data_IF_087838220968
#
_entry.id   IF_087838220968
#
_cell.length_a   1.000
_cell.length_b   1.000
_cell.length_c   1.000
_cell.angle_alpha   90.00
_cell.angle_beta   90.00
_cell.angle_gamma   90.00
#
_symmetry.space_group_name_H-M   'P 1'
#
loop_
_entity.id
_entity.type
_entity.pdbx_description
1 polymer ?
#
# COMPACT_ATOMS: atom_id res chain seq x y z
N UNK A 1 -32.62 -26.60 -11.68
CA UNK A 1 -33.36 -26.08 -10.51
C UNK A 1 -32.34 -25.09 -10.08
N UNK A 2 -32.18 -24.36 -10.11
CA UNK A 2 -30.69 -23.56 -9.31
C UNK A 2 -30.94 -24.05 -8.14
N UNK A 3 -29.81 -23.99 -7.16
CA UNK A 3 -30.27 -24.46 -5.67
C UNK A 3 -29.82 -22.81 -5.13
N UNK A 4 -30.60 -22.73 -4.34
CA UNK A 4 -30.02 -21.14 -3.65
C UNK A 4 -29.12 -21.41 -2.64
N UNK A 5 -28.46 -20.44 -2.62
CA UNK A 5 -26.82 -20.75 -2.11
C UNK A 5 -26.93 -20.17 -0.30
N UNK A 6 -26.05 -21.08 0.82
CA UNK A 6 -26.40 -20.03 2.04
C UNK A 6 -26.43 -18.68 2.04
N UNK A 7 -25.68 -18.28 1.03
CA UNK A 7 -25.15 -16.68 0.69
C UNK A 7 -26.67 -15.83 0.59
N UNK A 8 -27.55 -16.40 -0.50
CA UNK A 8 -28.46 -15.74 -0.84
C UNK A 8 -29.74 -15.77 -0.30
N UNK A 9 -29.45 -16.99 0.79
CA UNK A 9 -30.59 -16.92 1.49
C UNK A 9 -30.51 -15.99 2.87
N UNK A 10 -28.84 -15.64 3.27
CA UNK A 10 -28.85 -14.63 4.01
C UNK A 10 -28.97 -13.36 3.85
N UNK A 11 -28.26 -12.78 2.47
CA UNK A 11 -29.02 -12.04 1.98
C UNK A 11 -30.42 -11.31 1.40
N UNK A 12 -31.15 -12.29 1.20
CA UNK A 12 -33.01 -12.36 1.00
C UNK A 12 -33.59 -11.62 2.50
N UNK A 13 -33.04 -12.83 3.34
CA UNK A 13 -33.35 -12.52 4.74
C UNK A 13 -33.04 -10.71 5.40
N UNK A 14 -31.66 -10.65 5.32
CA UNK A 14 -31.30 -9.24 5.59
C UNK A 14 -31.71 -8.10 4.72
N UNK A 15 -32.00 -8.30 3.40
CA UNK A 15 -33.34 -7.50 2.89
C UNK A 15 -34.39 -7.26 3.66
N UNK A 16 -35.02 -7.91 3.89
CA UNK A 16 -36.51 -8.07 4.22
C UNK A 16 -36.21 -7.61 6.07
N UNK A 17 -35.18 -7.62 6.69
CA UNK A 17 -34.86 -6.95 8.03
C UNK A 17 -34.80 -5.84 7.56
N UNK A 18 -34.50 -5.18 6.47
CA UNK A 18 -34.15 -3.69 6.22
C UNK A 18 -32.24 -3.34 6.30
N UNK A 19 -31.71 -4.05 6.75
CA UNK A 19 -30.20 -4.57 7.46
C UNK A 19 -29.57 -3.12 6.38
N UNK A 20 -29.48 -2.85 4.96
CA UNK A 20 -28.95 -2.93 3.72
C UNK A 20 -28.90 -0.78 4.11
N UNK A 21 -30.71 -0.68 4.48
CA UNK A 21 -30.82 0.91 4.35
C UNK A 21 -31.29 0.64 5.82
N UNK A 22 -30.98 0.56 6.50
CA UNK A 22 -30.63 0.86 8.25
C UNK A 22 -29.97 2.13 8.44
N UNK A 23 -30.75 3.04 9.28
CA UNK A 23 -30.75 4.37 9.34
C UNK A 23 -30.73 5.33 8.19
N UNK A 24 -31.04 4.80 7.58
CA UNK A 24 -31.31 5.60 6.00
C UNK A 24 -33.00 6.78 6.11
N UNK A 25 -33.13 7.44 6.45
CA UNK A 25 -34.42 8.62 6.72
C UNK A 25 -35.21 8.44 5.22
N UNK A 26 -36.58 7.72 5.61
CA UNK A 26 -37.61 7.95 4.30
C UNK A 26 -36.94 6.93 3.29
N UNK A 27 -36.17 5.60 3.17
CA UNK A 27 -35.88 4.57 2.55
C UNK A 27 -36.06 3.47 3.03
N UNK A 28 -36.54 2.56 2.73
CA UNK A 28 -37.14 1.18 2.90
C UNK A 28 -37.01 0.30 1.52
N UNK A 29 -36.83 -1.34 1.84
CA UNK A 29 -37.41 -2.19 1.43
C UNK A 29 -38.33 -2.92 0.83
N UNK A 30 -39.07 -2.99 0.43
CA UNK A 30 -40.27 -4.04 0.24
C UNK A 30 -40.15 -5.27 -1.10
N UNK A 31 -41.37 -6.15 -0.90
CA UNK A 31 -41.46 -7.09 -1.89
C UNK A 31 -40.40 -7.94 -2.56
N UNK A 32 -39.27 -8.59 -1.30
CA UNK A 32 -38.18 -8.95 -1.65
C UNK A 32 -38.84 -10.30 -1.64
N UNK A 33 -38.46 -10.99 -3.58
CA UNK A 33 -38.53 -12.07 -4.04
C UNK A 33 -37.19 -13.06 -4.52
N UNK A 34 -36.92 -13.83 -4.03
CA UNK A 34 -36.19 -14.95 -4.47
C UNK A 34 -36.36 -15.49 -6.46
N UNK A 35 -35.28 -15.04 -6.96
CA UNK A 35 -35.54 -15.80 -8.55
C UNK A 35 -34.41 -16.23 -9.52
N UNK A 36 -34.78 -17.51 -8.93
CA UNK A 36 -34.09 -18.90 -9.14
C UNK A 36 -33.92 -19.00 -10.88
N UNK A 37 -35.13 -18.88 -11.56
CA UNK A 37 -34.81 -18.97 -12.95
C UNK A 37 -34.40 -17.91 -13.60
N UNK A 38 -34.33 -16.81 -13.08
CA UNK A 38 -33.65 -15.18 -13.54
C UNK A 38 -32.69 -15.39 -14.20
N UNK A 39 -31.98 -14.23 -14.58
CA UNK A 39 -30.35 -13.90 -15.08
C UNK A 39 -30.19 -13.48 -13.79
N UNK A 40 -30.96 -12.73 -12.71
CA UNK A 40 -30.64 -12.03 -11.40
C UNK A 40 -31.24 -13.40 -10.31
N UNK A 41 -30.64 -12.79 -9.27
CA UNK A 41 -30.93 -14.01 -7.76
C UNK A 41 -32.10 -13.95 -6.96
N UNK A 42 -32.63 -12.03 -7.31
CA UNK A 42 -33.35 -11.80 -6.49
C UNK A 42 -33.84 -10.06 -7.07
N UNK A 43 -34.76 -9.91 -6.41
CA UNK A 43 -35.73 -8.56 -6.85
C UNK A 43 -36.26 -7.89 -5.85
N UNK A 44 -36.32 -6.70 -5.54
CA UNK A 44 -37.18 -5.75 -4.84
C UNK A 44 -37.68 -4.60 -5.12
N UNK A 45 -38.62 -3.48 -4.45
CA UNK A 45 -38.31 -2.58 -4.64
C UNK A 45 -37.77 -1.62 -3.09
N UNK A 46 -36.88 -0.72 -3.89
CA UNK A 46 -36.36 0.27 -2.49
C UNK A 46 -37.86 1.39 -3.02
N UNK A 47 -37.67 1.91 -2.11
CA UNK A 47 -38.74 3.10 -1.49
C UNK A 47 -37.95 4.25 -1.07
N UNK A 48 -38.27 5.91 -1.49
CA UNK A 48 -37.33 6.16 -0.87
C UNK A 48 -38.18 8.20 -1.37
N UNK A 49 -39.25 8.47 -0.41
CA UNK A 49 -40.07 9.64 -0.61
C UNK A 49 -41.24 8.65 -1.71
N UNK A 50 -41.33 9.87 -2.69
CA UNK A 50 -42.33 9.99 -3.78
C UNK A 50 -41.74 8.56 -4.04
N UNK A 51 -40.50 8.17 -4.63
CA UNK A 51 -39.94 7.61 -5.42
C UNK A 51 -40.11 6.01 -5.22
N UNK A 52 -40.16 5.22 -6.07
CA UNK A 52 -40.31 3.39 -6.29
C UNK A 52 -39.59 2.92 -6.92
N UNK A 53 -38.51 2.22 -6.96
CA UNK A 53 -37.92 1.85 -7.74
C UNK A 53 -37.60 0.17 -7.42
N UNK A 54 -37.51 -0.91 -8.82
CA UNK A 54 -37.15 -1.74 -8.84
C UNK A 54 -35.86 -2.25 -8.91
N UNK A 55 -35.45 -3.24 -8.05
CA UNK A 55 -33.74 -3.09 -7.81
C UNK A 55 -33.85 -4.77 -8.56
N UNK A 56 -33.13 -5.14 -9.08
CA UNK A 56 -33.17 -6.62 -9.65
C UNK A 56 -31.48 -6.88 -9.11
N UNK A 57 -31.05 -7.91 -8.37
CA UNK A 57 -29.59 -8.17 -7.49
C UNK A 57 -28.95 -9.65 -8.16
N UNK A 58 -27.92 -9.05 -8.33
CA UNK A 58 -26.92 -10.50 -8.50
C UNK A 58 -26.43 -10.56 -6.89
N UNK A 59 -26.60 -11.64 -6.52
CA UNK A 59 -25.46 -12.15 -4.63
C UNK A 59 -24.08 -12.61 -5.63
N UNK A 60 -23.34 -12.38 -4.80
CA UNK A 60 -22.34 -12.95 -4.59
C UNK A 60 -21.88 -12.98 -3.19
N UNK A 61 -20.76 -14.17 -3.01
CA UNK A 61 -20.02 -14.04 -1.52
C UNK A 61 -19.33 -12.62 -1.45
N UNK A 62 -18.58 -12.24 -2.35
CA UNK A 62 -17.61 -11.32 -2.31
C UNK A 62 -17.77 -11.02 -3.82
N UNK A 63 -17.28 -9.33 -3.98
CA UNK A 63 -16.86 -8.92 -5.66
C UNK A 63 -15.99 -8.44 -5.42
N UNK A 64 -15.39 -9.17 -6.30
CA UNK A 64 -13.43 -8.59 -6.31
C UNK A 64 -13.63 -7.73 -8.01
N UNK A 65 -12.57 -6.29 -8.00
CA UNK A 65 -12.80 -5.82 -9.09
C UNK A 65 -13.01 -6.75 -10.48
N UNK A 66 -11.92 -7.84 -10.58
CA UNK A 66 -12.26 -8.77 -11.93
C UNK A 66 -13.46 -9.24 -12.07
N UNK A 67 -14.15 -9.81 -10.67
CA UNK A 67 -15.59 -10.50 -11.17
C UNK A 67 -16.35 -9.08 -11.29
N UNK A 68 -16.26 -7.87 -10.92
CA UNK A 68 -17.15 -6.62 -11.19
C UNK A 68 -16.93 -6.78 -12.73
N UNK A 69 -15.82 -6.62 -13.38
CA UNK A 69 -15.24 -6.23 -14.91
C UNK A 69 -15.85 -7.67 -15.74
N UNK A 70 -15.91 -8.15 -15.48
CA UNK A 70 -16.31 -9.58 -16.14
C UNK A 70 -18.32 -9.23 -16.03
N UNK A 71 -19.04 -9.06 -14.88
CA UNK A 71 -20.09 -8.83 -15.28
C UNK A 71 -20.69 -7.43 -15.52
N UNK A 72 -19.63 -6.67 -15.77
CA UNK A 72 -20.34 -5.10 -16.06
C UNK A 72 -21.15 -5.14 -17.28
N UNK A 73 -20.78 -5.76 -18.73
CA UNK A 73 -21.12 -5.70 -19.80
C UNK A 73 -22.50 -6.43 -19.83
N UNK A 74 -23.00 -7.70 -18.99
CA UNK A 74 -24.05 -8.02 -18.54
C UNK A 74 -24.78 -7.02 -17.98
N UNK A 75 -24.45 -6.19 -16.98
CA UNK A 75 -25.31 -5.36 -16.25
C UNK A 75 -25.96 -3.99 -16.80
N UNK A 76 -24.74 -3.54 -17.99
CA UNK A 76 -25.27 -2.51 -18.62
C UNK A 76 -25.64 -3.04 -19.69
N UNK A 77 -25.85 -4.16 -20.60
CA UNK A 77 -26.73 -4.40 -21.38
C UNK A 77 -28.49 -4.97 -20.44
N UNK A 78 -28.42 -5.18 -19.07
CA UNK A 78 -29.69 -4.83 -18.79
C UNK A 78 -30.07 -3.77 -18.47
N UNK A 79 -29.41 -2.61 -17.92
CA UNK A 79 -29.96 -1.07 -17.78
C UNK A 79 -30.35 -0.78 -19.28
N UNK A 80 -29.99 -0.76 -20.21
CA UNK A 80 -29.86 -0.46 -21.42
C UNK A 80 -31.46 -1.06 -21.64
N UNK A 81 -31.62 -2.05 -21.68
CA UNK A 81 -32.91 -2.68 -21.84
C UNK A 81 -33.99 -2.17 -20.57
N UNK A 82 -34.03 -1.76 -19.83
CA UNK A 82 -35.01 -1.52 -18.75
C UNK A 82 -34.45 -0.29 -17.72
N UNK A 83 -34.87 0.80 -18.44
CA UNK A 83 -33.94 2.26 -17.67
C UNK A 83 -35.05 2.38 -16.49
N UNK A 84 -35.94 1.55 -16.19
CA UNK A 84 -36.80 2.04 -15.20
C UNK A 84 -36.45 0.89 -13.70
N UNK A 85 -35.48 0.48 -14.43
CA UNK A 85 -34.75 -0.46 -12.93
C UNK A 85 -33.51 0.10 -12.44
N UNK A 86 -32.75 -0.42 -11.31
CA UNK A 86 -31.73 -0.28 -11.05
C UNK A 86 -31.58 -1.83 -10.94
N UNK A 87 -29.69 -2.31 -11.44
CA UNK A 87 -29.39 -3.32 -11.60
C UNK A 87 -27.87 -3.66 -10.45
N UNK A 88 -28.56 -4.26 -9.30
CA UNK A 88 -27.33 -4.18 -8.28
C UNK A 88 -26.95 -5.45 -7.94
N UNK A 89 -25.06 -5.26 -8.07
CA UNK A 89 -24.60 -6.29 -7.23
C UNK A 89 -25.08 -6.12 -5.34
N UNK A 90 -25.21 -7.16 -4.74
CA UNK A 90 -25.56 -7.51 -3.63
C UNK A 90 -24.50 -8.75 -2.91
N UNK A 91 -23.66 -8.05 -2.15
CA UNK A 91 -22.94 -8.46 -1.04
C UNK A 91 -22.61 -8.77 0.46
N UNK A 92 -22.48 -9.62 1.07
CA UNK A 92 -22.30 -8.99 2.81
C UNK A 92 -21.59 -8.05 2.94
N UNK A 93 -20.50 -8.13 2.00
CA UNK A 93 -19.71 -6.69 2.59
C UNK A 93 -18.91 -6.75 0.98
N UNK A 94 -18.92 -5.34 0.50
CA UNK A 94 -18.19 -4.99 -0.41
C UNK A 94 -16.58 -4.03 -0.10
N UNK A 95 -15.55 -4.28 -0.74
CA UNK A 95 -13.99 -4.03 -0.56
C UNK A 95 -14.38 -1.97 -0.78
N UNK A 96 -13.91 -1.10 0.11
CA UNK A 96 -13.81 0.36 -0.90
C UNK A 96 -13.26 0.19 -1.93
N UNK A 97 -12.75 -0.73 -2.15
CA UNK A 97 -11.96 -1.06 -3.91
C UNK A 97 -13.16 -1.48 -5.03
N UNK A 98 -14.02 -2.51 -4.31
CA UNK A 98 -15.27 -2.94 -5.03
C UNK A 98 -15.82 -2.12 -5.12
N UNK A 99 -16.15 -1.00 -4.09
CA UNK A 99 -17.37 0.21 -3.79
C UNK A 99 -16.89 1.23 -5.03
N UNK A 100 -15.87 1.84 -4.77
CA UNK A 100 -15.00 2.94 -5.86
C UNK A 100 -14.94 2.12 -7.11
N UNK A 101 -14.77 0.93 -7.48
CA UNK A 101 -15.38 0.43 -8.94
C UNK A 101 -16.30 0.12 -9.54
N UNK A 102 -17.17 0.24 -8.76
CA UNK A 102 -18.71 -0.14 -9.13
C UNK A 102 -19.56 1.59 -9.25
N UNK A 103 -18.50 2.69 -8.48
CA UNK A 103 -19.56 3.97 -8.79
C UNK A 103 -18.56 4.44 -10.09
N UNK A 104 -17.60 4.45 -9.94
CA UNK A 104 -16.67 4.89 -11.10
C UNK A 104 -17.42 3.92 -12.95
N UNK A 105 -17.73 3.13 -12.67
CA UNK A 105 -18.13 2.28 -14.09
C UNK A 105 -19.71 2.03 -13.90
N UNK A 106 -20.32 3.12 -12.87
CA UNK A 106 -22.23 2.79 -12.85
C UNK A 106 -22.95 2.17 -12.65
N UNK A 107 -22.08 1.05 -11.68
CA UNK A 107 -22.59 -0.55 -11.47
C UNK A 107 -23.38 -0.28 -9.95
N UNK A 108 -24.87 0.12 -10.14
CA UNK A 108 -25.22 -0.11 -8.70
C UNK A 108 -24.74 -1.22 -7.99
N UNK A 109 -24.72 -0.62 -6.28
CA UNK A 109 -24.78 -2.05 -5.52
C UNK A 109 -25.21 -1.48 -3.98
N UNK A 110 -25.14 -2.83 -3.26
CA UNK A 110 -25.97 -2.69 -1.70
C UNK A 110 -24.75 -3.44 -1.05
N UNK A 111 -24.68 -3.49 -0.30
CA UNK A 111 -23.86 -4.25 1.12
C UNK A 111 -24.62 -4.37 2.49
N UNK A 112 -24.65 -5.92 3.24
CA UNK A 112 -25.42 -5.61 3.95
C UNK A 112 -24.92 -5.05 5.68
N UNK A 113 -23.61 -4.37 5.24
CA UNK A 113 -22.83 -3.24 6.24
C UNK A 113 -23.87 -1.79 6.38
N UNK A 114 -24.54 -2.18 5.13
CA UNK A 114 -25.41 -0.62 4.42
C UNK A 114 -24.42 0.26 3.51
N UNK A 115 -23.42 -0.30 3.22
CA UNK A 115 -23.07 0.26 2.25
C UNK A 115 -24.01 0.80 0.71
N UNK A 116 -24.06 1.59 -0.04
CA UNK A 116 -25.40 1.32 -1.08
C UNK A 116 -24.84 2.73 -2.21
N UNK A 117 -25.01 2.32 -3.28
CA UNK A 117 -25.25 3.19 -3.95
C UNK A 117 -26.29 2.58 -5.53
N UNK A 118 -27.12 3.45 -5.29
CA UNK A 118 -28.09 3.11 -6.48
C UNK A 118 -28.32 4.45 -7.51
N UNK A 119 -28.01 4.39 -8.66
CA UNK A 119 -28.05 5.74 -9.89
C UNK A 119 -29.20 5.08 -10.95
N UNK A 120 -30.47 5.88 -10.52
CA UNK A 120 -31.16 5.99 -11.57
C UNK A 120 -31.49 7.13 -12.17
N UNK A 121 -31.26 7.56 -13.74
CA UNK A 121 -31.02 9.02 -14.35
C UNK A 121 -32.42 9.39 -14.49
N UNK A 122 -32.19 10.66 -13.89
CA UNK A 122 -33.42 11.53 -13.74
C UNK A 122 -34.71 10.94 -12.55
N UNK A 123 -34.53 10.10 -11.92
CA UNK A 123 -35.34 9.91 -10.78
C UNK A 123 -34.87 9.92 -9.55
N UNK A 124 -33.84 9.19 -9.37
CA UNK A 124 -32.89 8.97 -7.88
C UNK A 124 -31.68 8.56 -7.65
N UNK A 125 -30.97 9.09 -6.66
CA UNK A 125 -29.57 8.93 -6.50
C UNK A 125 -29.53 8.47 -4.67
N UNK A 126 -28.89 7.43 -4.47
CA UNK A 126 -28.87 6.90 -3.57
C UNK A 126 -27.21 6.58 -3.35
N UNK A 127 -26.63 7.21 -2.33
CA UNK A 127 -25.44 6.68 -1.78
C UNK A 127 -24.65 6.98 -0.11
N UNK A 128 -24.27 5.75 0.22
CA UNK A 128 -23.53 5.92 1.42
C UNK A 128 -22.72 4.81 1.45
N UNK A 129 -20.94 5.45 1.95
CA UNK A 129 -20.37 4.57 1.95
C UNK A 129 -19.54 4.54 3.26
N UNK A 130 -18.43 4.06 3.29
CA UNK A 130 -17.48 3.91 4.64
C UNK A 130 -18.37 3.06 6.02
N UNK A 131 -19.38 2.19 5.67
CA UNK A 131 -19.82 1.39 6.91
C UNK A 131 -19.35 0.51 7.07
N UNK A 132 -18.69 0.24 8.16
CA UNK A 132 -17.97 -1.37 8.86
C UNK A 132 -18.69 -2.06 9.11
N UNK A 133 -18.24 -3.44 8.64
CA UNK A 133 -18.91 -4.55 8.90
C UNK A 133 -19.24 -4.97 10.31
N UNK A 134 -20.78 -5.08 10.46
CA UNK A 134 -21.17 -5.96 11.62
C UNK A 134 -20.79 -7.35 11.90
N UNK A 135 -20.35 -7.37 13.47
CA UNK A 135 -19.85 -8.92 13.65
C UNK A 135 -20.71 -9.95 13.11
N UNK A 136 -21.83 -9.70 13.25
CA UNK A 136 -22.67 -10.87 12.54
C UNK A 136 -22.64 -11.62 10.99
N UNK A 137 -22.30 -10.99 10.20
CA UNK A 137 -21.84 -11.09 9.09
C UNK A 137 -20.04 -11.64 8.89
N UNK A 138 -19.30 -11.31 9.77
CA UNK A 138 -17.91 -11.62 9.67
C UNK A 138 -17.70 -12.78 9.32
N UNK A 139 -18.51 -14.15 10.27
CA UNK A 139 -18.59 -15.13 10.06
C UNK A 139 -18.87 -15.74 8.22
N UNK A 140 -19.57 -15.19 7.61
CA UNK A 140 -19.57 -15.29 6.26
C UNK A 140 -18.74 -15.27 5.56
N UNK A 141 -17.89 -14.14 5.39
CA UNK A 141 -16.79 -13.84 5.43
C UNK A 141 -15.17 -14.45 5.10
N UNK A 142 -15.04 -15.32 6.55
CA UNK A 142 -13.95 -15.33 6.78
C UNK A 142 -13.49 -17.42 6.52
N UNK A 143 -14.59 -17.49 5.52
CA UNK A 143 -14.33 -18.57 4.41
C UNK A 143 -13.70 -17.97 3.22
N UNK A 144 -13.58 -17.08 3.16
CA UNK A 144 -12.45 -16.59 2.02
C UNK A 144 -11.36 -15.47 2.61
N UNK A 145 -10.54 -15.95 3.41
CA UNK A 145 -9.34 -14.92 3.79
C UNK A 145 -8.84 -14.51 2.44
N UNK A 146 -9.49 -13.57 2.04
CA UNK A 146 -8.63 -12.46 0.95
C UNK A 146 -7.05 -12.43 1.58
N UNK A 147 -6.65 -13.10 0.71
CA UNK A 147 -4.92 -13.00 1.43
C UNK A 147 -4.44 -11.59 1.22
N UNK A 148 -3.91 -10.95 1.91
CA UNK A 148 -3.20 -9.56 1.84
C UNK A 148 -2.29 -9.60 1.45
N UNK A 149 -2.43 -9.58 0.46
CA UNK A 149 -1.18 -9.78 -0.51
C UNK A 149 0.20 -8.19 -0.24
N UNK A 150 -0.45 -7.57 0.19
CA UNK A 150 0.23 -6.17 0.26
C UNK A 150 0.50 -6.00 1.42
N UNK A 151 1.10 -7.09 2.36
CA UNK A 151 1.91 -7.16 3.64
C UNK A 151 2.81 -8.43 3.79
N UNK A 152 3.45 -8.69 4.64
CA UNK A 152 3.92 -9.56 5.47
C UNK A 152 5.05 -10.11 4.42
N UNK A 153 4.77 -11.39 4.20
CA UNK A 153 5.64 -12.39 3.12
C UNK A 153 5.07 -12.32 2.10
N UNK A 154 3.89 -12.40 1.83
CA UNK A 154 3.17 -11.83 0.60
C UNK A 154 3.52 -10.67 0.01
N UNK A 155 3.90 -9.69 0.34
CA UNK A 155 4.04 -8.49 -0.64
C UNK A 155 6.00 -8.73 -1.16
N UNK A 156 6.20 -10.02 -0.76
CA UNK A 156 8.18 -10.27 -1.17
C UNK A 156 7.28 -10.79 -2.74
N UNK A 157 5.69 -11.70 -3.12
CA UNK A 157 5.85 -11.17 -4.69
C UNK A 157 5.80 -10.28 -5.04
N UNK A 158 5.40 -8.95 -4.99
CA UNK A 158 4.95 -7.82 -5.25
C UNK A 158 6.18 -7.52 -5.40
N UNK A 159 7.03 -7.47 -4.58
CA UNK A 159 8.86 -7.02 -4.98
C UNK A 159 9.38 -7.75 -6.30
N UNK A 160 8.82 -8.96 -6.35
CA UNK A 160 9.58 -9.92 -7.26
C UNK A 160 9.26 -9.18 -8.79
N UNK A 161 7.99 -9.07 -8.54
CA UNK A 161 7.17 -8.74 -9.69
C UNK A 161 7.64 -7.04 -9.95
N UNK A 162 7.51 -6.23 -9.50
CA UNK A 162 7.62 -4.40 -9.67
C UNK A 162 8.94 -4.74 -10.11
N UNK A 163 10.25 -5.24 -9.38
CA UNK A 163 11.65 -4.95 -9.28
C UNK A 163 11.98 -5.36 -10.09
N UNK A 164 11.77 -6.26 -10.92
CA UNK A 164 11.59 -6.82 -12.24
C UNK A 164 10.83 -7.34 -13.19
N UNK A 165 10.48 -6.66 -14.07
CA UNK A 165 9.14 -6.32 -14.80
C UNK A 165 9.64 -7.31 -15.89
N UNK A 166 8.67 -8.37 -15.89
CA UNK A 166 9.15 -9.71 -16.96
C UNK A 166 7.76 -10.58 -17.04
N UNK A 167 7.69 -11.10 -17.95
CA UNK A 167 6.83 -12.26 -17.68
C UNK A 167 7.20 -13.39 -16.76
N UNK A 168 6.41 -13.76 -16.06
CA UNK A 168 6.91 -14.80 -14.66
C UNK A 168 5.95 -16.14 -14.52
N UNK A 169 6.82 -17.16 -14.29
CA UNK A 169 5.39 -18.25 -13.64
C UNK A 169 5.80 -18.22 -11.95
N UNK A 170 5.16 -19.22 -11.56
CA UNK A 170 5.13 -19.44 -10.24
C UNK A 170 6.28 -20.03 -9.86
N UNK A 171 6.89 -20.88 -10.58
CA UNK A 171 8.34 -21.10 -10.06
C UNK A 171 9.08 -20.79 -10.60
N UNK A 172 9.24 -19.28 -11.35
CA UNK A 172 10.32 -18.36 -11.30
C UNK A 172 10.41 -17.57 -10.20
N UNK A 173 9.12 -16.98 -9.51
CA UNK A 173 8.85 -16.42 -8.78
C UNK A 173 9.44 -17.16 -7.82
N UNK A 174 9.49 -18.26 -7.02
CA UNK A 174 10.01 -19.15 -6.30
C UNK A 174 11.71 -19.20 -6.24
N UNK A 175 12.05 -19.31 -7.65
CA UNK A 175 13.73 -19.74 -7.83
C UNK A 175 14.45 -17.95 -7.16
N UNK A 176 13.49 -17.04 -7.64
CA UNK A 176 14.06 -15.73 -7.66
C UNK A 176 13.85 -15.23 -6.03
N UNK A 177 12.94 -15.60 -5.29
CA UNK A 177 13.10 -15.43 -4.35
C UNK A 177 14.11 -16.05 -3.17
N UNK A 178 14.29 -17.83 -4.00
CA UNK A 178 15.87 -17.82 -3.08
C UNK A 178 17.21 -17.70 -3.67
N UNK A 179 16.59 -17.18 -4.81
CA UNK A 179 18.39 -16.52 -5.25
C UNK A 179 18.45 -15.01 -4.44
N UNK A 180 17.28 -14.58 -4.06
CA UNK A 180 17.19 -13.29 -3.09
C UNK A 180 17.95 -13.66 -2.08
N UNK A 181 17.32 -14.49 -1.21
CA UNK A 181 17.98 -14.82 -0.33
C UNK A 181 19.43 -15.06 0.04
N UNK A 182 19.92 -15.47 -1.30
CA UNK A 182 21.62 -16.14 -1.28
C UNK A 182 22.06 -14.52 -1.32
N UNK A 183 21.91 -13.72 -2.44
CA UNK A 183 22.18 -12.36 -2.33
C UNK A 183 22.05 -11.59 -1.48
N UNK A 184 20.50 -11.37 -0.38
CA UNK A 184 21.10 -10.93 0.66
C UNK A 184 21.95 -11.43 1.81
N UNK A 185 22.46 -12.51 2.05
CA UNK A 185 22.91 -13.15 3.00
C UNK A 185 24.68 -12.78 2.11
N UNK A 186 25.39 -12.33 1.07
CA UNK A 186 26.21 -12.07 0.54
C UNK A 186 26.19 -10.35 1.03
N UNK A 187 24.86 -9.51 0.79
CA UNK A 187 25.45 -8.04 1.06
C UNK A 187 25.22 -8.10 2.37
N UNK A 188 24.84 -9.33 3.39
CA UNK A 188 24.59 -8.46 4.85
C UNK A 188 25.47 -9.82 5.58
N UNK A 189 26.71 -10.05 5.61
CA UNK A 189 27.60 -11.67 6.12
C UNK A 189 26.81 -11.61 7.63
N UNK A 190 26.86 -13.00 7.94
CA UNK A 190 26.23 -13.21 9.82
C UNK A 190 24.48 -13.13 9.50
N UNK A 191 23.51 -12.46 8.77
CA UNK A 191 22.25 -12.54 8.59
C UNK A 191 21.81 -13.57 8.08
N UNK A 192 20.96 -14.82 8.81
CA UNK A 192 19.96 -15.69 8.40
C UNK A 192 18.73 -15.20 7.86
N UNK A 193 18.36 -14.58 6.54
CA UNK A 193 17.00 -14.60 6.64
C UNK A 193 16.78 -15.40 5.24
N UNK A 194 15.90 -15.75 5.49
CA UNK A 194 15.03 -16.39 3.96
C UNK A 194 13.81 -15.91 3.55
N UNK A 195 13.69 -15.78 2.08
CA UNK A 195 12.71 -14.72 1.74
C UNK A 195 11.45 -16.13 0.49
N UNK A 196 12.03 -17.26 1.12
CA UNK A 196 11.32 -18.34 0.36
C UNK A 196 10.01 -18.44 0.80
N UNK A 197 9.18 -18.40 0.19
CA UNK A 197 7.90 -19.04 0.21
C UNK A 197 7.19 -20.51 -0.39
N UNK A 198 6.34 -20.83 -0.04
CA UNK A 198 5.86 -22.34 -0.67
C UNK A 198 5.23 -21.71 -2.19
N UNK A 199 5.68 -22.17 -3.20
CA UNK A 199 4.67 -22.32 -4.40
C UNK A 199 2.83 -21.60 -4.28
N UNK A 200 2.68 -22.94 -3.15
CA UNK A 200 1.22 -23.34 -2.90
C UNK A 200 0.78 -21.41 -2.81
N UNK A 201 1.71 -20.82 -1.25
CA UNK A 201 1.48 -19.31 -1.19
C UNK A 201 1.79 -18.42 -2.23
N UNK A 202 2.88 -18.69 -2.83
CA UNK A 202 3.01 -17.60 -4.39
C UNK A 202 1.88 -17.66 -5.05
N UNK A 203 1.25 -19.15 -5.86
CA UNK A 203 -0.17 -19.25 -6.28
C UNK A 203 -1.13 -18.24 -5.74
N UNK A 204 -1.25 -18.56 -4.17
CA UNK A 204 -2.29 -18.14 -3.43
C UNK A 204 -2.44 -16.44 -3.53
N UNK A 205 -1.04 -16.17 -3.46
CA UNK A 205 -1.00 -14.33 -3.98
C UNK A 205 -1.08 -14.11 -5.44
N UNK A 206 -0.67 -14.65 -6.17
CA UNK A 206 -0.76 -14.40 -7.49
C UNK A 206 -2.64 -14.51 -7.89
N UNK A 207 -3.26 -15.70 -7.27
CA UNK A 207 -4.72 -15.29 -7.21
C UNK A 207 -4.91 -13.90 -6.70
N UNK A 208 -5.09 -13.22 -5.85
CA UNK A 208 -5.55 -12.03 -4.59
C UNK A 208 -4.76 -11.20 -5.63
N UNK A 209 -3.75 -11.07 -6.55
CA UNK A 209 -3.32 -9.93 -7.27
C UNK A 209 -4.31 -9.94 -7.77
N UNK A 210 -4.76 -11.01 -9.09
CA UNK A 210 -5.38 -10.87 -10.35
C UNK A 210 -6.58 -10.57 -9.56
N UNK A 211 -7.51 -11.27 -8.94
CA UNK A 211 -8.68 -10.62 -8.39
C UNK A 211 -8.95 -8.83 -8.32
N UNK A 212 -7.99 -8.71 -7.92
CA UNK A 212 -7.89 -6.69 -7.83
C UNK A 212 -7.02 -6.05 -8.88
N UNK A 213 -7.39 -6.99 -10.17
CA UNK A 213 -6.56 -6.63 -11.73
C UNK A 213 -5.39 -6.17 -11.24
N UNK A 214 -4.19 -6.53 -10.47
CA UNK A 214 -2.89 -6.30 -10.63
C UNK A 214 -1.99 -6.67 -11.25
N UNK A 215 -2.56 -7.99 -11.22
CA UNK A 215 -1.76 -9.27 -12.89
C UNK A 215 -2.58 -9.93 -13.38
N UNK A 216 -2.37 -10.64 -14.47
CA UNK A 216 -2.80 -11.18 -15.34
C UNK A 216 -2.22 -12.80 -15.68
N UNK A 217 -3.17 -13.84 -15.67
CA UNK A 217 -2.60 -15.33 -16.04
C UNK A 217 -3.22 -15.15 -17.88
N UNK A 218 -1.42 -15.70 -18.24
CA UNK A 218 -1.68 -15.89 -19.87
C UNK A 218 -1.38 -17.54 -20.01
N UNK A 219 -2.06 -18.89 -19.57
CA UNK A 219 -1.45 -19.77 -19.50
C UNK A 219 -0.83 -20.10 -17.95
N UNK A 220 0.33 -20.03 -17.72
CA UNK A 220 0.93 -20.46 -16.73
C UNK A 220 1.99 -19.02 -16.48
N UNK A 221 1.95 -18.43 -17.13
CA UNK A 221 2.80 -16.74 -16.90
C UNK A 221 1.90 -15.59 -16.81
N UNK A 222 2.62 -15.15 -15.68
CA UNK A 222 1.91 -14.32 -15.09
C UNK A 222 2.36 -12.98 -15.36
N UNK A 223 1.90 -11.14 -15.42
CA UNK A 223 1.96 -10.68 -16.16
C UNK A 223 1.56 -9.75 -15.12
N UNK A 224 2.33 -8.23 -15.36
CA UNK A 224 1.76 -7.21 -14.63
C UNK A 224 1.36 -6.08 -15.73
N UNK A 225 0.36 -5.66 -16.09
CA UNK A 225 -0.68 -5.11 -17.12
C UNK A 225 -0.08 -3.76 -16.97
N UNK A 226 -0.47 -3.37 -15.72
CA UNK A 226 0.02 -1.64 -15.06
C UNK A 226 0.79 -1.32 -13.95
N UNK A 227 1.89 -1.75 -14.50
CA UNK A 227 2.91 -1.85 -12.88
C UNK A 227 2.49 -0.52 -12.14
N UNK A 228 2.72 0.65 -12.98
CA UNK A 228 2.35 1.83 -11.99
C UNK A 228 1.14 1.89 -10.88
N UNK A 229 -0.05 1.32 -11.75
CA UNK A 229 -1.22 1.21 -11.10
C UNK A 229 -1.09 0.38 -9.55
N UNK A 230 -1.15 -0.91 -9.98
CA UNK A 230 -0.41 -1.94 -8.85
C UNK A 230 0.74 -1.53 -7.81
N UNK A 231 1.81 -0.44 -8.44
CA UNK A 231 2.43 -0.33 -7.23
C UNK A 231 1.49 0.94 -6.46
N UNK A 232 1.09 1.83 -6.86
CA UNK A 232 0.25 2.88 -6.48
C UNK A 232 -0.86 1.99 -5.64
N UNK A 233 -1.45 1.16 -5.60
CA UNK A 233 -2.57 0.11 -4.98
C UNK A 233 -0.82 -0.61 -3.70
N UNK A 234 -0.78 -0.52 -3.89
CA UNK A 234 0.17 -0.85 -2.77
C UNK A 234 0.73 0.07 -1.77
N UNK A 235 1.08 1.37 -2.13
CA UNK A 235 0.97 2.33 -1.84
C UNK A 235 0.60 3.02 -0.67
N UNK A 236 -0.72 3.16 -0.98
CA UNK A 236 -2.26 3.36 0.02
C UNK A 236 -1.80 2.62 0.71
N UNK A 237 -2.16 1.09 0.97
CA UNK A 237 -2.13 0.26 1.63
C UNK A 237 -0.71 0.09 2.88
N UNK A 238 0.11 0.66 2.29
CA UNK A 238 1.40 0.56 3.00
C UNK A 238 1.39 2.18 3.73
N UNK A 239 0.54 3.00 3.41
CA UNK A 239 0.18 4.28 4.05
C UNK A 239 -0.57 3.61 5.12
N UNK A 240 -1.58 3.14 5.09
CA UNK A 240 -2.80 2.67 6.14
C UNK A 240 -1.91 1.92 7.52
N UNK A 241 -0.74 1.26 7.04
CA UNK A 241 0.01 0.92 8.23
C UNK A 241 1.20 1.41 8.52
N UNK A 242 1.63 2.39 8.04
CA UNK A 242 3.23 2.91 7.94
C UNK A 242 3.09 3.57 9.41
N UNK A 243 1.96 4.82 9.82
CA UNK A 243 2.03 4.87 11.55
C UNK A 243 2.02 4.10 12.56
N UNK A 244 2.02 2.81 12.32
CA UNK A 244 2.18 1.66 13.39
C UNK A 244 3.76 1.58 13.02
N UNK A 245 4.07 1.12 11.77
CA UNK A 245 5.47 0.61 11.98
C UNK A 245 6.22 1.76 12.49
N UNK A 246 6.21 2.89 12.47
CA UNK A 246 7.27 4.51 13.40
C UNK A 246 7.07 4.25 14.84
N UNK A 247 5.65 3.36 15.50
CA UNK A 247 5.65 3.20 16.60
C UNK A 247 6.88 2.27 17.17
N UNK A 248 7.86 1.19 16.30
CA UNK A 248 8.60 0.55 16.39
C UNK A 248 9.84 1.65 16.06
N UNK A 249 10.18 2.48 15.84
CA UNK A 249 10.96 3.54 15.45
C UNK A 249 11.18 4.23 16.85
N UNK A 250 12.59 4.64 16.63
CA UNK A 250 13.01 5.81 17.76
C UNK A 250 14.09 6.84 16.93
N UNK A 251 13.96 8.26 17.29
CA UNK A 251 14.70 9.26 16.39
C UNK A 251 16.01 9.54 17.50
N UNK A 252 16.86 9.95 16.60
CA UNK A 252 18.17 10.47 17.76
C UNK A 252 18.95 11.70 16.86
N UNK A 253 19.83 12.36 17.75
CA UNK A 253 20.81 13.51 16.64
C UNK A 253 21.40 12.64 15.68
N UNK A 254 22.25 13.01 14.70
CA UNK A 254 23.13 12.66 13.76
C UNK A 254 24.35 13.77 13.75
N UNK A 255 25.21 13.16 14.52
CA UNK A 255 26.74 13.57 14.84
C UNK A 255 27.37 13.24 13.41
N UNK A 256 26.60 12.93 12.04
CA UNK A 256 28.06 12.16 11.26
C UNK A 256 28.16 13.32 10.38
N UNK A 257 26.65 14.09 10.34
CA UNK A 257 27.22 14.87 8.66
C UNK A 257 25.59 14.50 7.67
N UNK A 258 25.39 15.04 6.38
CA UNK A 258 24.30 15.46 5.55
C UNK A 258 24.55 14.24 4.33
N UNK A 259 25.54 13.81 4.47
CA UNK A 259 25.53 13.36 3.17
C UNK A 259 25.43 11.86 3.18
N UNK A 260 24.84 10.87 2.74
CA UNK A 260 24.83 9.55 2.62
C UNK A 260 26.00 8.50 3.20
N UNK A 261 27.36 8.74 2.89
CA UNK A 261 28.48 8.50 2.75
C UNK A 261 29.66 8.60 4.13
N UNK A 262 28.73 10.43 4.40
CA UNK A 262 29.14 10.28 6.49
C UNK A 262 28.56 9.86 7.42
N UNK A 263 27.07 9.39 7.17
CA UNK A 263 26.29 9.13 7.78
C UNK A 263 26.50 7.64 7.63
N UNK A 264 26.26 6.89 6.80
CA UNK A 264 26.82 5.35 6.65
C UNK A 264 28.40 5.10 7.15
N UNK A 265 29.50 6.28 7.32
CA UNK A 265 30.72 5.74 7.73
C UNK A 265 30.37 5.56 9.06
N UNK A 266 29.67 6.71 9.82
CA UNK A 266 29.69 6.99 11.36
C UNK A 266 28.79 5.90 12.08
N UNK A 267 27.49 5.26 11.22
CA UNK A 267 26.68 4.21 12.04
C UNK A 267 27.35 2.91 11.59
N UNK A 268 27.93 2.36 10.62
CA UNK A 268 28.23 1.02 10.39
C UNK A 268 29.23 0.48 11.02
N UNK A 269 29.95 1.05 12.33
CA UNK A 269 30.85 0.41 13.31
C UNK A 269 29.70 0.07 14.53
N UNK A 270 28.47 0.69 14.60
CA UNK A 270 27.16 0.77 15.49
C UNK A 270 26.39 -0.38 15.48
N UNK A 271 26.08 -0.87 13.69
CA UNK A 271 25.30 -2.16 13.87
C UNK A 271 26.06 -3.04 13.46
N UNK A 272 25.86 -3.71 14.27
CA UNK A 272 25.95 -5.41 13.53
C UNK A 272 24.53 -5.93 12.77
N UNK A 273 24.96 -6.28 11.59
CA UNK A 273 23.75 -7.08 11.10
C UNK A 273 23.31 -6.23 10.29
N UNK A 274 22.34 -6.65 9.84
CA UNK A 274 21.95 -5.89 8.18
C UNK A 274 20.90 -4.53 8.32
N UNK A 275 21.31 -3.64 7.99
CA UNK A 275 20.53 -2.46 8.03
C UNK A 275 20.71 -1.51 6.33
N UNK A 276 19.66 -0.35 6.08
CA UNK A 276 19.53 -0.04 4.58
C UNK A 276 19.15 1.05 5.51
N UNK A 277 19.47 2.32 4.34
CA UNK A 277 19.22 3.96 4.31
C UNK A 277 17.56 3.91 3.63
N UNK A 278 16.67 4.28 3.23
CA UNK A 278 15.48 4.86 2.75
C UNK A 278 15.11 6.18 3.28
N UNK A 279 13.70 6.10 2.18
CA UNK A 279 13.40 7.65 2.12
C UNK A 279 14.18 8.36 1.40
N UNK A 280 14.24 9.50 1.55
CA UNK A 280 14.94 10.75 0.82
C UNK A 280 16.04 10.59 0.72
N UNK A 281 17.05 10.43 1.31
CA UNK A 281 18.82 9.83 1.22
C UNK A 281 18.63 9.01 0.63
N UNK A 282 18.04 8.04 0.33
CA UNK A 282 18.41 6.41 -0.84
C UNK A 282 18.22 6.89 -1.83
N UNK A 283 17.31 8.02 -2.24
CA UNK A 283 17.28 8.54 -3.55
C UNK A 283 17.82 10.13 -3.77
N UNK A 284 18.72 10.28 -2.93
CA UNK A 284 19.97 11.44 -3.65
C UNK A 284 20.54 11.54 -4.61
N UNK A 285 21.16 10.22 -4.97
CA UNK A 285 22.11 9.83 -6.53
C UNK A 285 21.08 10.11 -7.50
N UNK A 286 19.92 9.51 -7.30
CA UNK A 286 19.27 9.65 -8.41
C UNK A 286 17.88 10.71 -8.82
N UNK A 287 17.55 11.38 -7.53
CA UNK A 287 16.59 12.13 -7.45
C UNK A 287 16.98 13.83 -6.06
N UNK A 288 17.64 14.29 -6.33
CA UNK A 288 18.24 15.42 -5.23
C UNK A 288 17.15 16.55 -5.06
N UNK A 289 15.48 16.61 -5.00
CA UNK A 289 15.11 16.92 -4.73
C UNK A 289 14.35 17.86 -3.53
N UNK A 290 14.67 17.20 -2.28
CA UNK A 290 13.96 17.83 -1.01
C UNK A 290 15.09 17.77 0.41
N UNK A 291 15.39 18.86 0.97
CA UNK A 291 15.67 18.91 2.01
C UNK A 291 15.61 17.66 2.45
N UNK A 292 16.61 16.97 3.32
CA UNK A 292 16.22 15.91 4.09
C UNK A 292 16.55 16.19 5.88
N UNK A 293 15.34 16.43 6.40
CA UNK A 293 14.80 16.77 7.99
C UNK A 293 15.23 15.12 8.76
N UNK A 294 14.82 14.02 8.42
CA UNK A 294 15.23 13.00 8.85
C UNK A 294 15.58 11.88 7.84
N UNK A 295 16.49 10.96 7.74
CA UNK A 295 16.58 9.80 7.55
C UNK A 295 16.38 8.59 8.22
N UNK A 296 15.81 8.21 7.39
CA UNK A 296 15.53 6.82 7.48
C UNK A 296 16.55 5.44 7.37
N UNK A 297 16.58 4.64 8.70
CA UNK A 297 17.30 3.72 8.37
C UNK A 297 16.82 2.26 9.00
N UNK A 298 16.47 1.09 8.33
CA UNK A 298 15.79 -0.26 8.70
C UNK A 298 17.27 -0.97 9.06
N UNK A 299 16.49 -1.26 10.30
CA UNK A 299 18.06 -2.40 11.24
C UNK A 299 16.44 -3.56 11.27
N UNK A 300 17.37 -4.68 10.78
CA UNK A 300 17.15 -5.99 11.18
C UNK A 300 17.00 -6.69 12.69
N UNK A 301 18.08 -6.63 13.14
CA UNK A 301 18.13 -6.80 14.19
C UNK A 301 17.65 -6.05 15.52
N UNK A 302 16.67 -6.45 16.50
CA UNK A 302 16.28 -5.37 17.36
C UNK A 302 17.12 -5.37 18.27
N UNK A 303 18.15 -6.39 19.12
CA UNK A 303 18.96 -5.74 20.06
C UNK A 303 20.30 -4.67 19.26
N UNK A 304 20.46 -4.85 17.75
CA UNK A 304 21.30 -3.43 17.52
C UNK A 304 20.50 -2.23 17.93
N UNK A 305 19.02 -2.78 17.28
CA UNK A 305 17.73 -1.51 17.86
C UNK A 305 18.03 -0.91 19.04
N UNK A 306 18.01 -1.50 20.31
CA UNK A 306 18.05 -1.54 21.59
C UNK A 306 19.36 -0.62 22.10
N UNK A 307 20.31 -1.15 21.52
CA UNK A 307 21.96 -0.56 21.60
C UNK A 307 21.98 0.97 21.05
N UNK A 308 21.48 0.89 19.84
CA UNK A 308 21.59 2.56 19.05
C UNK A 308 20.43 3.42 20.05
N UNK A 309 19.69 2.87 20.97
CA UNK A 309 18.62 3.41 21.44
C UNK A 309 19.67 4.01 22.76
N UNK A 310 20.55 3.80 23.39
CA UNK A 310 21.64 4.31 24.03
C UNK A 310 22.03 5.19 23.44
N UNK A 311 22.52 5.27 22.61
CA UNK A 311 23.64 6.65 22.16
C UNK A 311 22.81 8.03 22.27
N UNK A 312 21.33 7.68 22.56
CA UNK A 312 20.63 9.07 22.63
C UNK A 312 21.31 9.74 23.74
N UNK A 313 21.44 8.95 25.39
CA UNK A 313 21.69 9.37 26.54
C UNK A 313 23.39 9.61 26.40
N UNK A 314 24.39 9.37 25.49
CA UNK A 314 25.58 9.65 25.12
C UNK A 314 26.03 11.00 24.40
N UNK A 315 24.96 11.48 23.62
CA UNK A 315 24.88 12.41 22.85
C UNK A 315 24.37 13.44 23.43
N UNK A 316 23.23 13.16 24.79
CA UNK A 316 22.88 14.35 25.07
C UNK A 316 23.55 14.35 27.03
N UNK A 317 25.16 13.81 26.93
CA UNK A 317 25.87 14.13 27.76
C UNK A 317 27.53 14.10 27.12
N UNK A 318 27.35 14.76 26.21
CA UNK A 318 28.54 15.33 25.61
C UNK A 318 30.52 14.51 26.46
N UNK A 319 30.00 13.11 26.55
CA UNK A 319 31.12 12.28 27.02
C UNK A 319 31.62 11.26 25.30
N UNK A 320 31.45 11.62 24.37
CA UNK A 320 31.95 10.45 23.60
C UNK A 320 32.65 11.09 22.06
N UNK A 321 33.18 12.30 22.31
CA UNK A 321 34.71 12.55 21.30
C UNK A 321 35.83 12.44 22.64
N UNK A 322 36.41 11.50 22.40
CA UNK A 322 38.07 10.98 23.19
C UNK A 322 38.72 11.73 22.01
N UNK A 323 39.70 12.84 22.71
CA UNK A 323 40.93 13.48 22.51
C UNK A 323 41.38 13.53 20.89
N UNK A 324 40.81 14.89 20.68
CA UNK A 324 41.62 15.67 19.33
C UNK A 324 41.36 16.59 18.58
N UNK A 325 40.25 17.97 19.33
CA UNK A 325 40.43 18.76 18.02
C UNK A 325 40.23 20.08 19.68
N UNK A 326 40.67 20.44 19.87
CA UNK A 326 40.52 22.07 20.37
C UNK A 326 39.58 22.63 20.04
N UNK A 327 38.48 22.86 20.70
CA UNK A 327 37.88 24.45 20.54
C UNK A 327 38.25 25.89 21.41
N UNK A 328 38.21 26.27 20.41
CA UNK A 328 38.86 27.61 21.09
C UNK A 328 37.04 28.02 21.46
N UNK A 329 36.81 28.94 22.90
CA UNK A 329 36.00 29.66 23.00
C UNK A 329 36.56 31.31 22.53
N UNK A 330 34.84 31.35 22.28
CA UNK A 330 35.19 32.72 21.73
C UNK A 330 33.63 33.43 21.48
N UNK A 331 33.30 33.98 22.95
CA UNK A 331 32.69 34.95 22.69
C UNK A 331 32.44 36.20 22.23
N UNK A 332 31.81 36.53 20.99
CA UNK A 332 31.77 37.88 20.37
C UNK A 332 30.80 38.26 19.65
N UNK A 333 30.08 38.98 20.27
CA UNK A 333 28.41 39.88 19.52
C UNK A 333 29.43 40.77 18.83
N UNK A 334 28.58 41.32 16.95
CA UNK A 334 29.18 42.14 16.34
C UNK A 334 28.36 41.96 15.35
N UNK A 335 27.51 42.98 15.25
CA UNK A 335 26.80 43.66 14.33
C UNK A 335 27.86 44.17 13.44
N UNK A 336 27.49 44.41 11.71
CA UNK A 336 28.04 44.93 10.89
C UNK A 336 27.21 44.41 9.06
N UNK A 337 27.18 45.52 9.07
CA UNK A 337 26.35 45.52 7.47
C UNK A 337 27.68 45.62 6.55
N UNK A 338 27.70 45.22 5.58
CA UNK A 338 28.58 45.40 4.56
C UNK A 338 28.09 44.52 3.51
N UNK A 339 27.88 45.61 2.25
CA UNK A 339 27.30 45.26 0.73
C UNK A 339 28.40 44.48 0.22
N UNK A 340 28.42 43.54 -0.57
CA UNK A 340 29.65 42.97 -1.83
C UNK A 340 29.30 42.17 -2.58
N UNK A 341 28.47 42.31 -3.97
CA UNK A 341 28.09 41.16 -4.69
C UNK A 341 29.41 40.22 -5.37
N UNK A 342 29.12 39.13 -5.09
CA UNK A 342 29.41 37.77 -5.69
C UNK A 342 29.16 36.80 -6.18
N UNK A 343 29.07 36.73 -7.44
CA UNK A 343 28.78 35.68 -8.12
C UNK A 343 28.38 34.04 -7.74
N UNK A 344 28.14 33.12 -7.19
CA UNK A 344 28.05 32.06 -6.24
C UNK A 344 27.60 31.02 -6.92
N UNK A 345 28.15 29.84 -7.64
CA UNK A 345 27.69 28.84 -7.89
C UNK A 345 26.24 27.95 -7.48
N UNK A 346 25.62 28.05 -8.26
CA UNK A 346 23.98 27.51 -7.32
C UNK A 346 24.35 25.74 -6.43
N UNK A 347 24.93 25.77 -5.72
CA UNK A 347 24.55 24.79 -4.51
C UNK A 347 23.82 25.36 -3.36
N UNK A 348 22.33 25.37 -3.47
CA UNK A 348 21.53 26.22 -2.45
C UNK A 348 21.51 24.70 -1.48
N UNK A 349 21.72 25.03 -0.70
CA UNK A 349 21.82 23.60 0.72
C UNK A 349 20.78 24.72 1.07
N UNK A 350 19.38 24.56 2.32
CA UNK A 350 18.87 24.83 2.90
C UNK A 350 18.94 24.94 3.86
N UNK A 351 18.66 25.51 5.32
CA UNK A 351 18.57 25.53 6.72
C UNK A 351 20.29 24.49 7.16
N UNK A 352 21.29 25.43 7.72
CA UNK A 352 22.22 24.47 8.68
C UNK A 352 22.07 23.41 9.67
N UNK A 353 20.42 22.96 9.65
CA UNK A 353 20.04 21.85 10.71
C UNK A 353 20.70 20.36 10.21
N UNK A 354 21.18 19.96 10.93
CA UNK A 354 21.55 18.30 10.75
C UNK A 354 20.53 17.70 10.27
N UNK A 355 20.36 16.89 9.31
CA UNK A 355 19.16 16.03 9.68
C UNK A 355 18.75 14.83 10.85
N UNK A 356 18.07 14.48 11.55
CA UNK A 356 17.74 13.90 12.45
C UNK A 356 17.74 12.08 11.97
N UNK A 357 18.35 11.14 12.49
CA UNK A 357 18.37 9.87 12.21
C UNK A 357 17.27 8.82 13.25
N UNK A 358 16.58 8.18 11.95
CA UNK A 358 15.41 7.10 12.50
C UNK A 358 15.53 5.80 12.31
N UNK A 359 15.83 5.21 13.41
CA UNK A 359 16.31 3.52 13.00
C UNK A 359 14.80 2.97 13.42
N UNK A 360 14.48 2.53 12.33
CA UNK A 360 12.73 1.49 12.33
C UNK A 360 13.06 0.15 12.30
N UNK A 361 12.46 -0.61 12.99
CA UNK A 361 12.70 -2.04 12.84
C UNK A 361 11.80 -2.63 12.15
N UNK A 362 11.91 -3.26 10.84
CA UNK A 362 10.69 -3.63 10.16
C UNK A 362 9.88 -4.68 10.08
N UNK A 363 8.61 -4.91 9.61
CA UNK A 363 7.62 -5.51 10.01
C UNK A 363 8.16 -7.05 9.65
N UNK A 364 8.53 -6.93 8.13
CA UNK A 364 9.06 -8.34 7.29
C UNK A 364 10.51 -7.60 6.32
N UNK A 365 11.16 -8.62 6.47
CA UNK A 365 12.35 -8.40 6.28
C UNK A 365 12.36 -8.13 4.37
N UNK A 366 11.65 -8.64 4.05
CA UNK A 366 11.21 -8.10 2.25
C UNK A 366 11.72 -6.53 1.82
N UNK A 367 12.06 -5.95 2.90
CA UNK A 367 12.31 -4.37 2.75
C UNK A 367 14.03 -4.33 2.32
N UNK A 368 14.59 -5.44 2.73
CA UNK A 368 16.10 -5.61 2.42
C UNK A 368 16.14 -6.05 0.90
N UNK A 369 15.02 -6.63 0.51
CA UNK A 369 14.72 -6.89 -1.54
C UNK A 369 15.48 -6.39 -1.73
N UNK A 370 16.36 -6.62 -2.97
CA UNK A 370 16.89 -5.44 -4.24
C UNK A 370 17.74 -4.19 -3.58
N UNK A 371 18.17 -4.02 -2.38
CA UNK A 371 18.52 -3.25 -1.88
C UNK A 371 20.06 -3.28 -2.46
N UNK A 372 21.02 -2.22 -2.79
CA UNK A 372 21.88 -1.89 -3.45
C UNK A 372 23.30 -1.30 -2.43
N UNK A 373 24.22 -1.04 -2.72
CA UNK A 373 25.22 -0.36 -1.93
C UNK A 373 25.43 0.90 -3.20
N UNK A 374 25.52 2.16 -2.67
CA UNK A 374 26.12 3.18 -2.99
C UNK A 374 27.39 3.87 -2.50
N UNK A 375 28.13 3.35 -2.70
CA UNK A 375 29.90 3.46 -1.92
C UNK A 375 29.59 2.37 -1.09
N UNK A 376 29.58 2.32 0.05
CA UNK A 376 29.44 1.33 1.37
C UNK A 376 27.99 1.78 1.73
N UNK A 377 27.38 2.73 1.65
CA UNK A 377 25.93 2.38 2.40
C UNK A 377 25.01 1.44 1.46
N UNK A 378 24.22 1.00 2.35
CA UNK A 378 23.05 0.28 2.09
C UNK A 378 21.86 0.63 2.01
N UNK A 379 21.45 1.12 0.52
CA UNK A 379 19.99 1.83 0.27
C UNK A 379 18.98 0.81 0.07
N UNK A 380 18.06 0.56 0.06
CA UNK A 380 16.35 -0.03 -0.30
C UNK A 380 16.41 0.06 -1.88
N UNK A 381 15.91 -1.12 -2.33
CA UNK A 381 15.26 -0.66 -4.01
C UNK A 381 14.50 0.49 -4.44
N UNK A 382 14.67 0.85 -5.49
CA UNK A 382 13.55 2.35 -5.61
C UNK A 382 12.21 2.38 -5.24
N UNK A 383 11.63 0.67 -5.64
CA UNK A 383 10.49 0.58 -4.94
C UNK A 383 9.91 0.44 -3.69
N UNK A 384 10.80 0.17 -2.76
CA UNK A 384 11.06 0.36 -1.42
C UNK A 384 10.63 1.74 -1.07
N UNK A 385 11.50 2.26 -1.46
CA UNK A 385 12.07 4.06 -1.57
C UNK A 385 10.82 4.63 -1.77
N UNK A 386 9.78 4.22 -2.75
CA UNK A 386 8.96 5.03 -3.81
C UNK A 386 7.71 4.60 -2.05
N UNK A 387 7.44 3.71 -1.48
CA UNK A 387 6.23 3.14 -0.65
C UNK A 387 6.99 4.03 0.73
N UNK A 388 8.23 4.60 1.09
CA UNK A 388 8.38 4.78 1.94
C UNK A 388 8.18 6.50 2.16
N UNK A 389 8.39 7.02 0.89
CA UNK A 389 8.12 8.47 1.01
C UNK A 389 6.74 9.03 0.49
N UNK A 390 5.85 8.12 -0.11
CA UNK A 390 4.55 7.94 -0.55
C UNK A 390 4.28 7.76 0.99
N UNK A 391 3.90 7.30 1.41
CA UNK A 391 3.83 6.86 3.20
C UNK A 391 3.68 8.23 3.77
N UNK A 392 4.64 8.82 3.96
CA UNK A 392 5.07 10.15 4.78
C UNK A 392 4.53 11.06 4.20
N UNK A 393 4.11 11.42 3.20
CA UNK A 393 3.33 12.60 2.25
C UNK A 393 4.04 14.08 2.26
N UNK A 394 3.42 14.67 1.95
CA UNK A 394 3.89 15.98 2.12
C UNK A 394 4.97 16.10 0.88
N UNK A 395 5.97 16.83 1.39
CA UNK A 395 7.07 17.13 0.30
C UNK A 395 7.48 16.01 -0.40
N UNK A 396 7.95 14.87 0.61
CA UNK A 396 7.93 13.41 -0.09
C UNK A 396 7.34 13.16 -0.50
N UNK A 397 6.02 13.15 -1.11
CA UNK A 397 5.39 12.42 -2.25
C UNK A 397 5.59 13.39 -3.47
N UNK A 398 6.33 14.34 -3.75
CA UNK A 398 7.01 14.67 -5.06
C UNK A 398 7.98 13.62 -5.36
N UNK A 399 9.03 13.82 -4.18
CA UNK A 399 10.04 12.88 -4.56
C UNK A 399 9.64 11.82 -4.61
N UNK A 400 8.27 10.98 -4.29
CA UNK A 400 8.37 9.82 -4.57
C UNK A 400 7.96 9.53 -6.04
N UNK A 401 6.98 10.59 -6.32
CA UNK A 401 6.48 10.91 -8.05
C UNK A 401 8.07 10.82 -9.04
N UNK A 402 8.34 11.53 -8.38
CA UNK A 402 9.37 11.86 -9.36
C UNK A 402 10.76 10.92 -9.29
N UNK A 403 10.87 10.10 -8.00
CA UNK A 403 11.24 8.58 -8.26
C UNK A 403 11.05 7.97 -9.47
N UNK A 404 9.39 7.70 -9.47
CA UNK A 404 8.51 6.97 -9.95
C UNK A 404 8.35 6.98 -11.62
N UNK A 405 8.99 8.70 -11.56
CA UNK A 405 9.24 8.72 -13.39
C UNK A 405 10.29 8.90 -14.09
N UNK A 406 11.12 8.96 -13.32
CA UNK A 406 12.54 8.90 -13.79
C UNK A 406 13.66 7.67 -13.36
N UNK A 407 13.13 6.80 -12.36
CA UNK A 407 13.74 5.56 -12.34
C UNK A 407 13.11 4.33 -12.30
N UNK A 408 11.91 4.50 -11.75
CA UNK A 408 11.21 3.07 -11.53
C UNK A 408 10.77 2.71 -13.16
N UNK A 409 9.51 3.84 -13.69
CA UNK A 409 9.04 3.63 -14.68
C UNK A 409 9.80 3.58 -16.24
N UNK A 410 11.20 4.24 -16.17
CA UNK A 410 11.95 3.60 -17.56
C UNK A 410 12.46 2.20 -16.84
N UNK A 411 12.71 1.37 -16.05
CA UNK A 411 12.66 0.51 -16.08
C UNK A 411 12.19 -0.72 -16.59
N UNK A 412 10.29 -0.43 -16.29
CA UNK A 412 9.46 -1.16 -17.04
C UNK A 412 9.29 -1.22 -18.41
N UNK A 413 9.40 0.07 -18.81
CA UNK A 413 9.48 0.56 -20.34
C UNK A 413 10.59 -0.49 -21.32
N UNK A 414 11.95 -0.67 -20.83
CA UNK A 414 12.86 -1.45 -21.35
C UNK A 414 12.95 -3.10 -21.18
N UNK A 415 12.19 -3.72 -20.43
CA UNK A 415 11.40 -4.69 -20.37
C UNK A 415 10.32 -5.28 -21.06
#
# INVERSE_FOLDING_TARGET
MKTTSKTEQTVAAALRDQLPVKGLPGVSIQNVQEQPEQPFDISFELLSGPNRIQVLGEIKPAFSPRLLEEISPWIRRLKSLRTDVSVAVIAPLLSSQAQAFCIQNGIDFLDLSGNVFINVPGKFTLQRSGMRIRSEFSAASENERTVNVFSGRFSRVLRVLLEQPKSWTVTEIARELEAESARFKERFPGEDVDFKISQGSISKAVTGLEEQLGVRRRGTAIVVPEPPRLLEQWAEKYKERYRWRLRSSFQTGNPFGRDLASIASGIDPMIQGAYAFSGAIATTSNAPFVDIDVVDVFVLNKETSAKLRDLKSQTATGAVLGEGIGLRDGSGYGFGSGSGGGFADGSGYGSGIQPKLRFITPYDAGVFMYAKKVGTAPIVSPVQAYLDLYARGGRDLKQAEYLLNTVIQPQWRSA
#
